data_IF_602326258610
#
_entry.id   IF_602326258610
#
_cell.length_a   1.000
_cell.length_b   1.000
_cell.length_c   1.000
_cell.angle_alpha   90.00
_cell.angle_beta   90.00
_cell.angle_gamma   90.00
#
_symmetry.space_group_name_H-M   'P 1'
#
loop_
_entity.id
_entity.type
_entity.pdbx_description
1 polymer ?
#
# COMPACT_ATOMS: atom_id res chain seq x y z
N UNK A 1 -3.52 -9.77 3.68
CA UNK A 1 -4.33 -8.45 3.72
C UNK A 1 -3.85 -7.71 4.44
N UNK A 2 -3.53 -6.29 3.93
CA UNK A 2 -2.90 -5.14 4.54
C UNK A 2 -3.81 -4.64 5.49
N UNK A 3 -2.91 -4.86 6.37
CA UNK A 3 -3.37 -4.59 7.94
C UNK A 3 -3.68 -2.74 7.78
N UNK A 4 -4.59 -2.65 9.15
CA UNK A 4 -4.68 -1.02 9.18
C UNK A 4 -3.59 0.15 9.41
N UNK A 5 -2.77 -0.44 10.92
CA UNK A 5 -1.55 0.41 10.75
C UNK A 5 -0.64 -0.03 9.68
N UNK A 6 -0.28 -0.90 8.58
CA UNK A 6 0.38 -0.52 7.91
C UNK A 6 -0.98 0.45 6.51
N UNK A 7 -1.87 0.00 6.25
CA UNK A 7 -2.15 0.87 5.35
C UNK A 7 -1.78 2.71 5.45
N UNK A 8 -2.02 2.73 7.16
CA UNK A 8 -1.88 4.49 7.51
C UNK A 8 -0.50 4.33 7.26
N UNK A 9 0.34 4.26 7.85
CA UNK A 9 1.65 4.42 6.98
C UNK A 9 1.49 4.90 5.61
N UNK A 10 1.38 3.71 4.67
CA UNK A 10 1.49 3.72 2.93
C UNK A 10 0.39 5.73 2.79
N UNK A 11 -0.66 5.81 3.53
CA UNK A 11 -1.30 7.10 3.21
C UNK A 11 -0.53 8.53 3.68
N UNK A 12 0.76 8.09 5.00
CA UNK A 12 1.43 8.89 5.35
C UNK A 12 2.34 9.02 4.51
N UNK A 13 3.07 8.22 3.22
CA UNK A 13 4.11 8.30 2.27
C UNK A 13 5.62 7.47 3.27
N UNK A 14 5.37 6.95 4.48
CA UNK A 14 5.86 6.49 5.18
C UNK A 14 6.60 4.94 4.64
N UNK A 15 6.01 4.84 3.28
CA UNK A 15 5.78 3.19 3.31
C UNK A 15 6.12 3.81 1.02
N UNK A 16 7.03 2.45 0.42
CA UNK A 16 6.96 2.63 -1.07
C UNK A 16 7.45 1.38 -1.13
N UNK A 17 7.44 0.63 -2.83
CA UNK A 17 8.00 -0.40 -3.44
C UNK A 17 9.35 -0.01 -3.60
N UNK A 18 10.16 0.94 -3.38
CA UNK A 18 11.68 0.98 -3.84
C UNK A 18 12.45 0.17 -3.33
N UNK A 19 11.74 -0.67 -1.82
CA UNK A 19 12.88 -1.24 -1.19
C UNK A 19 12.94 -3.08 -1.78
N UNK A 20 11.71 -3.43 -2.95
CA UNK A 20 12.16 -4.48 -3.52
C UNK A 20 12.93 -4.26 -4.93
N UNK A 21 14.14 -4.81 -4.93
CA UNK A 21 15.10 -4.86 -6.13
C UNK A 21 15.61 -6.52 -6.67
N UNK A 22 14.89 -6.04 -8.40
CA UNK A 22 15.31 -6.67 -9.63
C UNK A 22 16.05 -5.68 -10.79
N UNK A 23 17.15 -6.36 -10.91
CA UNK A 23 18.04 -5.14 -11.55
C UNK A 23 17.71 -5.19 -12.75
N UNK A 24 16.80 -5.84 -13.83
CA UNK A 24 16.80 -5.75 -15.20
C UNK A 24 15.40 -5.51 -15.67
N UNK A 25 14.73 -4.64 -16.61
CA UNK A 25 15.22 -3.84 -17.04
C UNK A 25 14.90 -2.17 -16.48
N UNK A 26 15.55 -1.38 -16.13
CA UNK A 26 15.85 0.00 -15.18
C UNK A 26 14.54 0.82 -15.52
N UNK A 27 14.75 1.29 -16.91
CA UNK A 27 13.71 1.67 -17.23
C UNK A 27 11.79 1.84 -17.11
N UNK A 28 11.97 0.24 -17.23
CA UNK A 28 10.49 -0.26 -16.65
C UNK A 28 10.10 -0.65 -15.10
N UNK A 29 11.42 -0.35 -14.79
CA UNK A 29 11.05 -0.54 -13.08
C UNK A 29 10.76 0.29 -12.57
N UNK A 30 11.08 1.48 -12.60
CA UNK A 30 10.25 3.02 -12.02
C UNK A 30 8.66 3.02 -12.16
N UNK A 31 8.38 2.78 -13.85
CA UNK A 31 7.44 2.67 -14.29
C UNK A 31 6.57 1.54 -13.42
N UNK A 32 6.98 0.31 -13.11
CA UNK A 32 6.50 -0.44 -12.00
C UNK A 32 6.30 -0.52 -10.44
N UNK A 33 7.22 0.14 -10.29
CA UNK A 33 7.28 0.60 -8.89
C UNK A 33 5.97 1.79 -8.66
N UNK A 34 5.89 2.35 -9.83
CA UNK A 34 5.16 3.97 -9.24
C UNK A 34 3.68 3.20 -9.72
N UNK A 35 3.59 2.44 -9.93
CA UNK A 35 2.42 1.49 -11.03
C UNK A 35 1.62 -0.11 -9.21
N UNK A 36 2.69 0.13 -8.91
CA UNK A 36 2.36 -0.59 -7.47
C UNK A 36 2.67 0.16 -6.29
N UNK A 37 3.04 1.14 -6.24
CA UNK A 37 2.66 2.12 -4.88
C UNK A 37 1.29 3.30 -5.35
N UNK A 38 0.64 2.70 -6.26
CA UNK A 38 -0.52 3.49 -6.67
C UNK A 38 -1.53 2.30 -6.40
N UNK A 39 -1.24 1.05 -6.82
CA UNK A 39 -1.79 0.19 -6.14
C UNK A 39 -1.95 -0.21 -4.94
N UNK A 40 -1.03 -0.12 -4.09
CA UNK A 40 -0.75 -0.41 -2.43
C UNK A 40 -1.75 1.05 -1.95
N UNK A 41 -1.45 2.33 -2.51
CA UNK A 41 -1.86 3.33 -1.80
C UNK A 41 -3.77 3.36 -1.95
N UNK A 42 -4.22 2.82 -3.26
CA UNK A 42 -5.64 2.83 -3.27
C UNK A 42 -5.94 1.72 -2.37
N UNK A 43 -5.47 0.61 -2.30
CA UNK A 43 -5.67 -0.49 -1.16
C UNK A 43 -5.73 0.22 0.03
N UNK A 44 -4.70 0.88 0.58
CA UNK A 44 -4.68 1.46 1.67
C UNK A 44 -5.83 2.61 2.23
N UNK A 45 -5.93 3.84 0.87
CA UNK A 45 -7.28 4.01 1.21
C UNK A 45 -8.73 3.65 1.51
N UNK A 46 -8.82 2.37 1.15
CA UNK A 46 -9.79 1.34 1.21
C UNK A 46 -9.84 0.73 2.22
N UNK A 47 -8.87 0.09 3.02
CA UNK A 47 -9.16 -0.36 4.44
C UNK A 47 -9.35 0.93 5.14
N UNK A 48 -8.52 1.88 5.40
CA UNK A 48 -8.46 3.13 6.43
C UNK A 48 -9.79 3.52 6.13
N UNK A 49 -10.38 3.83 5.09
CA UNK A 49 -12.33 4.26 4.76
C UNK A 49 -13.06 2.90 5.65
N UNK A 50 -12.88 1.43 5.70
CA UNK A 50 -13.31 0.98 5.83
C UNK A 50 -12.98 0.75 7.33
N UNK A 51 -12.56 1.07 7.92
CA UNK A 51 -12.25 1.05 9.72
C UNK A 51 -12.78 2.36 10.04
N UNK A 52 -12.76 3.65 9.50
CA UNK A 52 -13.57 4.66 9.74
C UNK A 52 -14.75 4.39 9.70
N UNK A 53 -15.37 3.97 8.61
CA UNK A 53 -16.85 3.26 8.27
C UNK A 53 -17.55 2.34 9.52
N UNK A 54 -16.32 2.07 10.05
CA UNK A 54 -16.72 0.82 11.39
C UNK A 54 -17.24 -1.01 10.34
N UNK A 55 -17.05 -0.86 8.93
CA UNK A 55 -17.14 -2.11 8.37
C UNK A 55 -15.99 -3.43 8.80
N UNK A 56 -15.50 -3.14 9.33
CA UNK A 56 -14.38 -4.37 9.88
C UNK A 56 -14.68 -4.52 11.21
N UNK A 57 -14.44 -5.77 10.68
CA UNK A 57 -15.32 -6.94 12.56
C UNK A 57 -13.56 -6.55 13.03
N UNK A 58 -13.80 -6.73 14.38
CA UNK A 58 -12.59 -6.71 15.32
C UNK A 58 -12.40 -8.41 15.10
N UNK A 59 -11.07 -8.51 14.81
CA UNK A 59 -10.75 -10.07 14.82
C UNK A 59 -9.36 -9.98 13.78
N UNK A 60 -9.50 -9.41 13.23
CA UNK A 60 -7.96 -9.14 11.89
C UNK A 60 -7.61 -7.92 11.68
N UNK A 61 -6.78 -7.14 12.77
CA UNK A 61 -5.58 -6.44 12.47
C UNK A 61 -4.32 -6.79 13.41
#
# INVERSE_FOLDING_TARGET
MMKYKEAFEWLKGERSMTNIVPSQPFETWQVRIAEADAAMMQQAYWIVKAHVDGLLVKGEA
#
